data_IF_817744018504
#
_entry.id   IF_817744018504
#
_cell.length_a   1.000
_cell.length_b   1.000
_cell.length_c   1.000
_cell.angle_alpha   90.00
_cell.angle_beta   90.00
_cell.angle_gamma   90.00
#
_symmetry.space_group_name_H-M   'P 1'
#
loop_
_entity.id
_entity.type
_entity.pdbx_description
1 polymer ?
#
# COMPACT_ATOMS: atom_id res chain seq x y z
N UNK A 1 21.72 1.12 -6.96
CA UNK A 1 21.00 1.28 -6.90
C UNK A 1 20.05 2.59 -6.41
N UNK A 2 19.49 3.49 -7.23
CA UNK A 2 19.06 4.62 -6.46
C UNK A 2 18.33 4.54 -5.16
N UNK A 3 18.25 4.71 -4.08
CA UNK A 3 17.51 5.45 -3.30
C UNK A 3 16.19 6.30 -3.46
N UNK A 4 15.06 5.67 -3.21
CA UNK A 4 14.19 7.23 -3.02
C UNK A 4 13.37 6.73 -2.01
N UNK A 5 13.11 7.88 -1.34
CA UNK A 5 12.84 7.93 -0.15
C UNK A 5 11.73 8.96 0.03
N UNK A 6 10.49 8.79 0.64
CA UNK A 6 9.48 10.01 0.61
C UNK A 6 8.94 9.65 2.39
N UNK A 7 8.56 11.13 2.70
CA UNK A 7 8.12 11.23 3.94
C UNK A 7 7.11 11.85 3.94
N UNK A 8 5.84 11.09 4.83
CA UNK A 8 4.70 10.87 4.15
C UNK A 8 3.92 11.28 5.68
N UNK A 9 2.74 12.25 5.75
CA UNK A 9 2.51 13.04 6.57
C UNK A 9 0.56 12.35 6.99
N UNK A 10 -0.02 11.56 7.39
CA UNK A 10 -1.22 11.13 7.46
C UNK A 10 -1.58 12.21 8.03
N UNK A 11 -2.86 12.62 7.46
CA UNK A 11 -4.20 13.88 8.12
C UNK A 11 -5.04 13.19 8.57
N UNK A 12 -4.97 11.96 8.85
CA UNK A 12 -6.44 11.07 9.88
C UNK A 12 -5.42 10.16 10.08
N UNK A 13 -6.00 9.36 11.63
CA UNK A 13 -5.28 8.25 11.71
C UNK A 13 -5.12 6.90 10.30
N UNK A 14 -3.98 6.05 10.32
CA UNK A 14 -4.20 4.74 9.88
C UNK A 14 -4.44 3.83 10.47
N UNK A 15 -5.55 3.19 10.13
CA UNK A 15 -6.05 1.63 10.70
C UNK A 15 -5.42 0.68 9.89
N UNK A 16 -4.65 -0.28 10.25
CA UNK A 16 -4.45 -1.47 9.72
C UNK A 16 -4.52 -2.95 10.55
N UNK A 17 -5.06 -4.24 10.22
CA UNK A 17 -5.72 -4.83 10.77
C UNK A 17 -4.64 -5.99 11.08
N UNK A 18 -4.49 -6.14 12.22
CA UNK A 18 -3.00 -7.31 12.10
C UNK A 18 -3.67 -8.53 11.86
N UNK A 19 -3.07 -9.68 12.90
CA UNK A 19 -3.23 -10.78 12.59
C UNK A 19 -4.80 -11.20 13.05
N UNK A 20 -5.06 -10.43 14.00
CA UNK A 20 -6.42 -10.61 14.27
C UNK A 20 -7.69 -9.54 13.30
N UNK A 21 -7.28 -8.96 13.02
CA UNK A 21 -8.10 -8.08 12.15
C UNK A 21 -7.52 -6.76 13.68
N UNK A 22 -7.23 -6.53 14.32
CA UNK A 22 -6.94 -5.58 15.55
C UNK A 22 -5.84 -4.35 15.05
N UNK A 23 -6.30 -3.16 15.14
CA UNK A 23 -5.14 -2.39 15.02
C UNK A 23 -4.27 -2.31 15.60
N UNK A 24 -3.37 -2.93 16.22
CA UNK A 24 -2.18 -2.92 17.46
C UNK A 24 -0.96 -2.11 16.66
N UNK A 25 -1.12 -1.76 15.93
CA UNK A 25 0.28 -0.82 15.30
C UNK A 25 -0.01 -0.85 13.94
N UNK A 26 0.96 0.44 13.20
CA UNK A 26 0.27 0.51 11.66
C UNK A 26 1.65 -0.92 10.97
N UNK A 27 0.97 -1.68 10.21
CA UNK A 27 1.51 -2.44 9.51
C UNK A 27 1.96 -2.42 7.84
N UNK A 28 3.42 -2.06 7.74
CA UNK A 28 3.61 -1.28 6.59
C UNK A 28 3.46 -2.50 5.40
N UNK A 29 3.20 -3.79 5.38
CA UNK A 29 2.90 -4.85 5.13
C UNK A 29 1.13 -4.68 3.82
N UNK A 30 0.52 -3.80 4.95
CA UNK A 30 -0.39 -2.94 4.32
C UNK A 30 -0.56 -2.63 3.47
N UNK A 31 -0.03 -1.24 3.44
CA UNK A 31 0.21 -0.32 3.13
C UNK A 31 1.00 -0.70 1.23
N UNK A 32 2.20 -1.94 1.86
CA UNK A 32 2.75 -2.45 0.86
C UNK A 32 1.55 -2.91 0.15
N UNK A 33 1.16 -3.50 0.30
CA UNK A 33 -0.04 -4.12 -0.26
C UNK A 33 -0.86 -3.28 -0.96
N UNK A 34 -1.75 -2.15 -0.08
CA UNK A 34 -1.72 -0.76 -0.99
C UNK A 34 -1.32 -0.18 -2.19
N UNK A 35 -0.41 -0.42 -2.00
CA UNK A 35 0.90 0.07 -3.05
C UNK A 35 0.64 -0.90 -4.40
N UNK A 36 0.57 -2.17 -3.94
CA UNK A 36 0.35 -3.27 -5.57
C UNK A 36 -0.40 -2.97 -5.69
N UNK A 37 -1.99 -3.01 -5.16
CA UNK A 37 -3.34 -2.85 -5.83
C UNK A 37 -3.26 -1.33 -6.43
N UNK A 38 -2.87 -0.49 -6.25
CA UNK A 38 -2.94 0.82 -7.04
C UNK A 38 -1.98 0.65 -8.38
N UNK A 39 -0.98 -0.17 -8.25
CA UNK A 39 -0.05 -0.14 -9.77
C UNK A 39 -1.01 -1.04 -10.39
N UNK A 40 -1.71 -2.36 -10.10
CA UNK A 40 -2.82 -3.42 -10.54
C UNK A 40 -3.62 -2.35 -11.39
N UNK A 41 -3.98 -1.30 -10.82
CA UNK A 41 -5.47 -0.24 -11.67
C UNK A 41 -4.75 0.40 -12.33
N UNK A 42 -3.47 0.88 -11.87
CA UNK A 42 -3.03 1.82 -13.28
C UNK A 42 -2.08 1.29 -14.87
N UNK A 43 -1.80 -0.10 -14.08
CA UNK A 43 -1.49 -1.06 -14.99
C UNK A 43 -2.90 -1.45 -16.25
N UNK A 44 -3.88 -2.01 -15.26
CA UNK A 44 -4.79 -2.57 -16.08
C UNK A 44 -5.55 -1.37 -16.75
N UNK A 45 -6.00 -0.02 -16.06
CA UNK A 45 -6.39 0.98 -16.24
C UNK A 45 -5.79 1.58 -17.89
N UNK A 46 -4.28 1.52 -17.98
CA UNK A 46 -3.88 1.84 -19.39
C UNK A 46 -4.10 0.03 -20.34
N UNK A 47 -4.63 -0.39 -20.15
CA UNK A 47 -4.63 -1.77 -20.68
C UNK A 47 -3.76 -2.68 -20.82
N UNK A 48 -2.77 -2.25 -20.11
CA UNK A 48 -1.56 -3.67 -19.91
C UNK A 48 -1.79 -4.55 -18.93
N UNK A 49 -1.69 -5.71 -18.63
CA UNK A 49 -1.28 -6.62 -17.80
C UNK A 49 -0.47 -6.51 -16.56
N UNK A 50 -1.21 -6.84 -15.43
CA UNK A 50 -0.53 -7.08 -13.77
C UNK A 50 -0.94 -8.05 -13.40
N UNK A 51 -0.09 -8.76 -12.92
CA UNK A 51 -0.19 -9.88 -12.07
C UNK A 51 -1.29 -9.80 -10.72
N UNK A 52 -1.59 -10.86 -11.04
CA UNK A 52 -2.81 -10.85 -9.35
C UNK A 52 -2.15 -10.93 -8.29
#
# INVERSE_FOLDING_TARGET
MADLKFELRTLTQIWTGGVEGKTDKLHLTGIKGSLRWWYEVLIRGLGYYACD
#
